data_IF_502519432272
#
_entry.id   IF_502519432272
#
_cell.length_a   1.000
_cell.length_b   1.000
_cell.length_c   1.000
_cell.angle_alpha   90.00
_cell.angle_beta   90.00
_cell.angle_gamma   90.00
#
_symmetry.space_group_name_H-M   'P 1'
#
loop_
_entity.id
_entity.type
_entity.pdbx_description
1 polymer ?
#
# COMPACT_ATOMS: atom_id res chain seq x y z
N UNK A 1 -18.66 4.67 26.86
CA UNK A 1 -18.02 6.31 26.07
C UNK A 1 -16.44 6.28 26.15
N UNK A 2 -15.77 5.86 26.41
CA UNK A 2 -14.02 5.74 26.88
C UNK A 2 -13.89 4.74 25.25
N UNK A 3 -14.63 3.63 25.00
CA UNK A 3 -13.65 2.34 24.07
C UNK A 3 -14.27 3.10 22.81
N UNK A 4 -15.41 3.92 22.61
CA UNK A 4 -15.73 4.39 21.48
C UNK A 4 -15.20 5.72 21.06
N UNK A 5 -14.39 6.38 21.90
CA UNK A 5 -13.76 7.44 21.72
C UNK A 5 -12.43 6.53 21.11
N UNK A 6 -11.65 6.20 21.88
CA UNK A 6 -10.69 5.25 21.67
C UNK A 6 -10.25 4.98 19.91
N UNK A 7 -11.47 3.93 19.62
CA UNK A 7 -11.80 3.21 18.32
C UNK A 7 -12.02 4.06 17.09
N UNK A 8 -12.62 5.32 17.54
CA UNK A 8 -12.69 6.85 16.16
C UNK A 8 -11.49 7.11 16.51
N UNK A 9 -10.87 7.41 17.68
CA UNK A 9 -9.05 8.19 17.59
C UNK A 9 -8.34 7.51 16.70
N UNK A 10 -8.77 5.80 16.93
CA UNK A 10 -7.38 4.86 16.35
C UNK A 10 -7.56 5.04 14.80
N UNK A 11 -9.12 4.71 14.66
CA UNK A 11 -9.54 5.36 13.10
C UNK A 11 -8.94 6.19 12.30
N UNK A 12 -9.13 7.68 13.20
CA UNK A 12 -8.22 8.56 12.25
C UNK A 12 -6.91 8.67 11.99
N UNK A 13 -6.66 7.96 12.80
CA UNK A 13 -4.84 7.77 12.97
C UNK A 13 -4.28 7.13 12.08
N UNK A 14 -5.22 5.72 11.55
CA UNK A 14 -4.64 4.86 10.41
C UNK A 14 -4.82 5.72 9.46
N UNK A 15 -6.47 6.37 9.45
CA UNK A 15 -6.37 7.22 8.15
C UNK A 15 -5.15 7.98 7.62
N UNK A 16 -5.44 8.70 8.72
CA UNK A 16 -4.38 10.15 8.53
C UNK A 16 -2.55 9.54 7.67
N UNK A 17 -2.35 8.83 8.89
CA UNK A 17 -0.87 8.18 8.02
C UNK A 17 -0.84 7.52 6.89
N UNK A 18 -1.85 6.64 6.68
CA UNK A 18 -2.11 6.05 5.78
C UNK A 18 -2.06 6.92 4.37
N UNK A 19 -2.76 8.25 4.78
CA UNK A 19 -3.26 9.01 3.62
C UNK A 19 -1.67 10.06 3.32
N UNK A 20 -0.69 9.87 3.76
CA UNK A 20 0.57 10.62 4.30
C UNK A 20 1.56 9.90 3.13
N UNK A 21 1.37 8.54 3.76
CA UNK A 21 2.10 7.05 2.98
C UNK A 21 1.73 6.75 1.32
N UNK A 22 0.24 7.21 1.35
CA UNK A 22 -0.50 7.18 0.03
C UNK A 22 -0.09 8.23 -0.78
N UNK A 23 0.70 9.36 -0.39
CA UNK A 23 0.74 10.34 -1.34
C UNK A 23 1.99 9.93 -2.20
N UNK A 24 3.11 9.37 -0.96
CA UNK A 24 4.20 8.81 -1.47
C UNK A 24 4.35 8.19 -2.42
N UNK A 25 3.78 7.01 -2.16
CA UNK A 25 3.16 5.83 -3.47
C UNK A 25 2.56 6.06 -4.83
N UNK A 26 1.32 7.22 -4.07
CA UNK A 26 0.57 8.03 -5.22
C UNK A 26 1.57 8.63 -6.60
N UNK A 27 2.68 9.56 -6.13
CA UNK A 27 3.56 10.03 -6.90
C UNK A 27 4.20 9.06 -7.78
N UNK A 28 5.09 7.80 -7.04
CA UNK A 28 5.57 7.00 -7.98
C UNK A 28 5.19 6.27 -8.79
N UNK A 29 3.54 5.89 -8.49
CA UNK A 29 2.86 5.13 -9.28
C UNK A 29 2.16 5.85 -10.46
N UNK A 30 2.21 7.19 -10.45
CA UNK A 30 1.46 7.86 -11.13
C UNK A 30 2.79 8.40 -12.24
N UNK A 31 4.01 8.37 -12.21
CA UNK A 31 4.62 8.80 -12.71
C UNK A 31 5.29 7.30 -14.07
N UNK A 32 5.34 5.99 -13.09
CA UNK A 32 5.52 5.11 -13.73
C UNK A 32 4.42 4.54 -14.95
N UNK A 33 3.08 4.63 -14.36
CA UNK A 33 2.24 4.72 -15.11
C UNK A 33 1.76 5.87 -16.47
N UNK A 34 2.09 7.01 -16.23
CA UNK A 34 2.38 7.89 -17.29
C UNK A 34 3.61 7.26 -18.34
N UNK A 35 4.57 6.96 -18.06
CA UNK A 35 5.54 6.71 -18.80
C UNK A 35 5.05 4.92 -19.50
N UNK A 36 4.77 4.22 -18.65
CA UNK A 36 4.47 2.60 -19.45
C UNK A 36 3.43 2.82 -19.92
N UNK A 37 1.91 3.37 -20.04
CA UNK A 37 0.61 3.69 -20.95
C UNK A 37 0.85 4.89 -21.37
N UNK A 38 1.87 5.41 -21.54
CA UNK A 38 2.12 6.68 -22.71
C UNK A 38 0.68 7.79 -22.98
N UNK A 39 -0.08 7.59 -21.72
CA UNK A 39 -1.47 8.26 -21.60
C UNK A 39 -1.97 9.73 -20.52
N UNK A 40 -2.19 10.03 -20.22
CA UNK A 40 -2.72 10.67 -19.38
C UNK A 40 -3.35 10.52 -17.98
N UNK A 41 -2.77 10.20 -16.67
CA UNK A 41 -3.51 9.06 -15.60
C UNK A 41 -3.81 10.20 -14.94
N UNK A 42 -4.64 10.23 -14.24
CA UNK A 42 -5.54 11.42 -13.29
C UNK A 42 -4.70 11.38 -12.00
N UNK A 43 -4.47 11.92 -11.27
CA UNK A 43 -3.44 11.63 -10.21
C UNK A 43 -4.78 11.17 -9.19
N UNK A 44 -5.75 12.19 -9.13
CA UNK A 44 -6.69 11.62 -7.88
C UNK A 44 -7.22 10.46 -7.91
N UNK A 45 -7.04 9.04 -9.13
CA UNK A 45 -7.33 8.12 -9.35
C UNK A 45 -6.34 7.30 -8.71
N UNK A 46 -5.25 7.17 -8.63
CA UNK A 46 -4.33 6.67 -8.34
C UNK A 46 -3.57 6.90 -7.07
N UNK A 47 -3.78 8.13 -6.20
CA UNK A 47 -3.92 8.40 -4.95
C UNK A 47 -5.09 7.82 -4.23
N UNK A 48 -6.27 7.82 -4.78
CA UNK A 48 -7.22 6.87 -3.85
C UNK A 48 -7.11 5.48 -4.11
N UNK A 49 -6.48 4.52 -5.29
CA UNK A 49 -5.69 3.67 -5.36
C UNK A 49 -4.99 3.16 -4.24
N UNK A 50 -4.01 4.19 -4.77
CA UNK A 50 -2.48 3.95 -3.31
C UNK A 50 -3.13 4.04 -1.98
N UNK A 51 -4.30 5.25 -1.48
CA UNK A 51 -4.90 4.71 -0.50
C UNK A 51 -5.00 3.76 0.07
N UNK A 52 -6.68 3.11 -0.59
CA UNK A 52 -7.16 1.81 -0.63
C UNK A 52 -5.73 0.71 -0.36
N UNK A 53 -5.06 0.54 -1.10
CA UNK A 53 -3.61 -0.49 -0.70
C UNK A 53 -3.44 -0.33 0.07
N UNK A 54 -2.82 0.76 1.03
CA UNK A 54 -2.05 1.15 1.92
C UNK A 54 -3.00 1.16 3.25
N UNK A 55 -4.17 1.27 3.00
CA UNK A 55 -4.94 1.05 4.39
C UNK A 55 -5.12 -0.75 4.51
N UNK A 56 -5.43 -1.24 3.11
CA UNK A 56 -5.75 -2.82 3.26
C UNK A 56 -4.04 -3.14 4.16
N UNK A 57 -3.07 -3.03 3.58
CA UNK A 57 -1.91 -3.36 3.50
C UNK A 57 -1.37 -2.86 5.38
N UNK A 58 -1.51 -2.21 5.80
CA UNK A 58 -1.43 -1.89 6.94
C UNK A 58 -2.53 -2.70 7.78
N UNK A 59 -3.99 -3.13 7.61
CA UNK A 59 -4.62 -4.36 8.10
C UNK A 59 -3.61 -5.40 8.05
N UNK A 60 -3.66 -6.12 6.83
CA UNK A 60 -2.56 -7.05 6.98
C UNK A 60 -1.69 -7.36 7.84
N UNK A 61 -0.92 -6.09 8.04
CA UNK A 61 0.58 -6.20 8.88
C UNK A 61 -0.22 -6.26 10.04
N UNK A 62 -0.89 -5.07 10.66
CA UNK A 62 -1.58 -5.47 11.82
C UNK A 62 -2.39 -6.49 12.64
N UNK A 63 -2.85 -6.95 11.36
CA UNK A 63 -3.80 -8.40 11.49
C UNK A 63 -2.78 -9.80 11.92
N UNK A 64 -1.30 -9.95 11.05
CA UNK A 64 -0.41 -10.45 11.51
C UNK A 64 0.23 -10.81 12.47
N UNK A 65 0.72 -9.03 12.82
CA UNK A 65 1.22 -8.98 14.53
C UNK A 65 0.26 -8.86 15.53
N UNK A 66 -0.72 -8.95 15.65
CA UNK A 66 -1.88 -9.33 16.42
C UNK A 66 -1.97 -11.60 16.48
N UNK A 67 -2.00 -11.77 15.59
CA UNK A 67 -2.01 -13.12 15.20
C UNK A 67 -0.66 -13.85 16.01
N UNK A 68 0.68 -13.39 15.62
CA UNK A 68 1.82 -13.93 16.19
C UNK A 68 2.13 -13.22 17.68
N UNK A 69 1.52 -11.96 18.02
CA UNK A 69 1.11 -12.28 19.56
C UNK A 69 2.26 -10.86 19.85
N UNK A 70 3.37 -10.18 18.49
CA UNK A 70 4.04 -9.06 18.28
C UNK A 70 3.46 -8.04 18.18
N UNK A 71 2.56 -7.56 18.88
CA UNK A 71 1.80 -6.46 19.01
C UNK A 71 2.90 -5.01 19.41
N UNK A 72 4.09 -5.41 20.34
CA UNK A 72 5.56 -4.17 21.12
C UNK A 72 6.34 -4.82 20.31
N UNK A 73 7.22 -3.54 20.36
CA UNK A 73 8.49 -4.13 19.83
C UNK A 73 8.83 -4.68 21.13
N UNK A 74 10.40 -5.93 20.51
CA UNK A 74 11.70 -5.94 19.38
C UNK A 74 10.21 -6.83 18.42
N UNK A 75 10.67 -6.05 17.27
CA UNK A 75 9.55 -6.21 16.15
C UNK A 75 10.68 -7.44 14.93
N UNK A 76 11.97 -7.99 15.33
CA UNK A 76 12.62 -8.59 15.01
C UNK A 76 12.14 -10.06 14.67
N UNK A 77 11.33 -10.76 15.74
CA UNK A 77 10.65 -12.21 15.45
C UNK A 77 9.53 -12.20 14.36
N UNK A 78 9.27 -10.77 14.25
CA UNK A 78 8.14 -10.26 13.27
C UNK A 78 8.51 -10.88 11.81
N UNK A 79 9.49 -9.91 11.87
CA UNK A 79 10.62 -10.18 10.41
C UNK A 79 11.05 -10.99 9.53
N UNK A 80 11.25 -12.41 10.71
CA UNK A 80 11.48 -13.36 10.93
C UNK A 80 10.35 -14.47 9.81
N UNK A 81 9.27 -13.88 10.43
CA UNK A 81 8.25 -14.73 10.43
C UNK A 81 7.62 -15.54 8.67
N UNK A 82 7.60 -16.20 8.94
CA UNK A 82 7.34 -16.87 7.45
C UNK A 82 5.49 -16.27 7.00
N UNK A 83 4.88 -15.95 7.94
CA UNK A 83 3.48 -15.71 8.00
C UNK A 83 3.71 -13.97 7.26
N UNK A 84 4.34 -13.12 7.84
CA UNK A 84 4.64 -11.82 7.40
C UNK A 84 4.99 -11.82 5.79
N UNK A 85 6.04 -13.12 5.46
CA UNK A 85 6.47 -12.72 4.25
C UNK A 85 5.14 -13.16 3.32
N UNK A 86 4.60 -14.30 3.70
CA UNK A 86 3.46 -14.50 3.09
C UNK A 86 2.35 -13.51 2.80
N UNK A 87 2.18 -12.55 4.00
CA UNK A 87 1.13 -11.64 3.85
C UNK A 87 1.71 -10.18 3.34
N UNK A 88 3.16 -10.14 3.12
CA UNK A 88 3.71 -9.07 2.30
C UNK A 88 3.26 -9.47 0.23
N UNK A 89 3.52 -10.62 -0.11
CA UNK A 89 3.40 -11.43 -1.46
C UNK A 89 1.85 -11.26 -1.15
N UNK A 90 1.23 -11.15 -0.58
CA UNK A 90 -0.47 -11.03 -0.45
C UNK A 90 -0.77 -9.39 -0.76
N UNK A 91 -0.28 -8.59 -0.29
CA UNK A 91 -0.41 -7.29 -0.08
C UNK A 91 0.09 -6.72 -1.71
N UNK A 92 1.27 -7.11 -1.90
CA UNK A 92 1.80 -6.82 -3.27
C UNK A 92 0.66 -7.29 -4.40
N UNK A 93 -0.17 -8.78 -4.50
CA UNK A 93 -1.13 -8.51 -5.54
C UNK A 93 -2.37 -7.87 -5.02
N UNK A 94 -2.52 -7.55 -3.83
CA UNK A 94 -3.84 -6.56 -3.43
C UNK A 94 -3.46 -5.56 -4.20
N UNK A 95 -2.13 -4.57 -3.98
CA UNK A 95 -1.47 -3.59 -4.73
C UNK A 95 -2.02 -3.37 -6.14
N UNK A 96 -1.72 -4.85 -6.87
CA UNK A 96 -1.68 -4.61 -8.13
C UNK A 96 -3.22 -4.68 -8.99
N UNK A 97 -4.13 -5.73 -8.16
CA UNK A 97 -5.62 -5.87 -8.19
C UNK A 97 -5.93 -4.35 -8.16
N UNK A 98 -5.76 -3.52 -6.96
CA UNK A 98 -6.61 -2.51 -6.54
C UNK A 98 -6.16 -1.44 -7.62
N UNK A 99 -4.56 -0.98 -7.89
CA UNK A 99 -4.16 -0.75 -9.43
C UNK A 99 -4.84 -0.46 -10.37
N UNK A 100 -4.96 -1.48 -10.67
CA UNK A 100 -5.64 -2.37 -12.03
C UNK A 100 -7.00 -1.73 -12.04
N UNK A 101 -8.09 -2.11 -10.89
CA UNK A 101 -9.33 -2.09 -10.81
C UNK A 101 -9.47 -0.90 -10.58
N UNK A 102 -9.30 0.84 -9.99
CA UNK A 102 -9.77 1.51 -9.48
C UNK A 102 -9.53 2.77 -10.40
N UNK A 103 -7.61 2.80 -11.04
CA UNK A 103 -7.39 3.56 -12.63
C UNK A 103 -7.71 3.18 -13.50
N UNK A 104 -8.81 4.25 -14.18
CA UNK A 104 -9.15 3.70 -15.32
C UNK A 104 -8.00 4.99 -16.54
N UNK A 105 -7.93 4.61 -17.49
CA UNK A 105 -7.40 5.13 -18.55
C UNK A 105 -8.27 6.15 -19.29
N UNK A 106 -7.71 7.21 -20.08
CA UNK A 106 -8.61 7.93 -20.46
C UNK A 106 -9.88 7.77 -21.06
N UNK A 107 -9.49 6.54 -22.45
CA UNK A 107 -10.45 6.34 -23.23
C UNK A 107 -11.24 5.11 -22.43
N UNK A 108 -11.72 5.31 -21.07
CA UNK A 108 -12.46 4.53 -20.16
C UNK A 108 -12.28 3.14 -19.95
N UNK A 109 -10.81 2.68 -20.91
CA UNK A 109 -10.11 1.39 -20.61
C UNK A 109 -9.75 1.10 -19.13
N UNK A 110 -9.69 -0.14 -18.58
CA UNK A 110 -8.49 -0.15 -17.35
C UNK A 110 -7.15 -0.11 -18.27
N UNK A 111 -5.91 0.03 -17.00
CA UNK A 111 -4.59 -0.19 -17.44
C UNK A 111 -4.45 -1.47 -17.75
N UNK A 112 -3.24 -1.65 -18.24
CA UNK A 112 -2.85 -3.03 -18.75
C UNK A 112 -2.66 -3.88 -17.08
N UNK A 113 -2.82 -4.85 -16.88
CA UNK A 113 -2.26 -5.32 -15.59
C UNK A 113 -1.14 -5.69 -15.48
N UNK A 114 0.06 -5.52 -16.39
CA UNK A 114 1.40 -5.50 -16.32
C UNK A 114 1.96 -4.01 -15.86
N UNK A 115 1.33 -3.23 -16.65
CA UNK A 115 1.79 -1.68 -16.47
C UNK A 115 1.47 -1.73 -14.65
N UNK A 116 0.08 -2.30 -14.01
CA UNK A 116 0.17 -2.02 -12.92
C UNK A 116 0.85 -2.64 -11.33
N UNK A 117 1.53 -4.37 -12.02
CA UNK A 117 2.43 -4.84 -11.29
C UNK A 117 3.67 -3.99 -11.41
N UNK A 118 4.47 -3.20 -12.73
CA UNK A 118 5.29 -2.74 -12.75
C UNK A 118 5.25 -2.17 -12.03
N UNK A 119 4.29 -0.88 -11.58
CA UNK A 119 3.91 0.08 -10.53
C UNK A 119 4.34 -0.20 -9.31
N UNK A 120 3.49 -1.73 -8.74
CA UNK A 120 3.89 -1.84 -7.87
C UNK A 120 5.20 -2.21 -7.03
N UNK A 121 6.04 -3.20 -7.90
CA UNK A 121 7.09 -3.62 -8.05
C UNK A 121 8.35 -2.70 -7.98
N UNK A 122 8.37 -1.09 -8.44
CA UNK A 122 8.89 -0.09 -8.42
C UNK A 122 8.48 0.56 -6.93
N UNK A 123 7.50 0.76 -6.07
CA UNK A 123 7.15 0.84 -5.06
C UNK A 123 7.71 0.04 -4.11
N UNK A 124 7.50 -1.14 -4.25
CA UNK A 124 8.17 -1.98 -3.84
C UNK A 124 9.66 -1.75 -2.94
N UNK A 125 10.69 -1.75 -4.15
CA UNK A 125 11.88 -1.84 -4.93
C UNK A 125 12.61 -0.45 -4.12
N UNK A 126 11.89 0.76 -4.28
CA UNK A 126 11.72 2.12 -3.54
C UNK A 126 11.89 1.99 -2.00
N UNK A 127 10.38 1.62 -1.48
CA UNK A 127 10.33 1.29 0.26
C UNK A 127 11.03 0.25 0.96
N UNK A 128 11.36 -0.88 0.10
CA UNK A 128 12.65 -1.75 0.88
C UNK A 128 13.61 -1.23 0.34
N UNK A 129 14.49 -0.01 -0.67
CA UNK A 129 15.44 0.50 -0.30
C UNK A 129 15.69 1.48 0.51
N UNK A 130 14.67 2.35 0.40
CA UNK A 130 14.37 2.89 1.99
C UNK A 130 14.80 2.66 3.43
N UNK A 131 13.96 1.57 3.66
CA UNK A 131 13.99 1.10 4.45
C UNK A 131 15.46 0.07 5.11
N UNK A 132 15.91 -0.57 3.91
CA UNK A 132 16.97 -0.92 4.10
C UNK A 132 18.45 -0.12 4.34
N UNK A 133 18.28 1.51 3.23
CA UNK A 133 19.23 2.22 3.63
C UNK A 133 18.89 2.97 5.29
N UNK A 134 18.13 3.04 6.44
CA UNK A 134 18.41 3.01 7.52
C UNK A 134 19.20 2.47 8.80
N UNK A 135 19.09 1.60 8.31
CA UNK A 135 19.77 0.61 9.26
C UNK A 135 21.14 0.53 9.14
#
# INVERSE_FOLDING_TARGET
MTTLLTLISTLLWWVLYSSIGALFFAIIAWGVLRWSERCTVVFNRTYLACLVWNLIGLLLIAGVAVHEGHTQPPYVALLTSPLLRGALVLDMLIGAFVLWRLIPRTDARRIRPASACMAVAVIMAVAFGAATSLV
#
